data_IF_543391040567
#
_entry.id   IF_543391040567
#
_cell.length_a   1.000
_cell.length_b   1.000
_cell.length_c   1.000
_cell.angle_alpha   90.00
_cell.angle_beta   90.00
_cell.angle_gamma   90.00
#
_symmetry.space_group_name_H-M   'P 1'
#
loop_
_entity.id
_entity.type
_entity.pdbx_description
1 polymer ?
#
# COMPACT_ATOMS: atom_id res chain seq x y z
N UNK A 1 8.48 12.27 18.34
CA UNK A 1 8.59 11.94 16.95
C UNK A 1 7.26 12.34 16.10
N UNK A 2 7.74 12.60 15.03
CA UNK A 2 6.77 13.26 14.30
C UNK A 2 6.19 12.20 13.48
N UNK A 3 4.93 12.30 13.40
CA UNK A 3 4.35 10.97 12.18
C UNK A 3 4.77 11.28 11.37
N UNK A 4 5.21 12.44 10.35
CA UNK A 4 6.03 12.27 9.01
C UNK A 4 7.53 11.80 8.91
N UNK A 5 7.92 11.31 9.97
CA UNK A 5 8.88 10.40 9.74
C UNK A 5 8.29 8.74 9.38
N UNK A 6 7.17 8.57 10.06
CA UNK A 6 6.42 6.93 9.83
C UNK A 6 6.30 6.79 8.24
N UNK A 7 5.85 8.29 7.81
CA UNK A 7 5.46 7.96 6.18
C UNK A 7 6.62 8.17 5.41
N UNK A 8 7.63 9.12 5.58
CA UNK A 8 8.84 8.83 5.18
C UNK A 8 8.75 7.20 5.21
N UNK A 9 9.48 6.41 5.93
CA UNK A 9 9.41 5.38 6.01
C UNK A 9 8.81 4.59 5.29
N UNK A 10 7.22 4.38 5.19
CA UNK A 10 6.24 4.07 4.72
C UNK A 10 6.44 3.95 2.72
N UNK A 11 7.02 5.56 2.82
CA UNK A 11 6.93 5.66 1.25
C UNK A 11 8.25 5.33 0.65
N UNK A 12 9.73 4.79 1.37
CA UNK A 12 10.73 4.18 1.41
C UNK A 12 10.87 2.95 1.14
N UNK A 13 9.69 2.11 2.56
CA UNK A 13 9.63 0.76 2.10
C UNK A 13 8.68 0.39 0.55
N UNK A 14 7.64 1.05 0.36
CA UNK A 14 6.58 0.85 -0.71
C UNK A 14 7.52 0.88 -2.47
N UNK A 15 8.12 2.14 -1.51
CA UNK A 15 9.02 2.37 -3.52
C UNK A 15 9.68 1.00 -3.90
N UNK A 16 10.82 0.68 -2.63
CA UNK A 16 11.64 -0.37 -2.99
C UNK A 16 10.93 -1.70 -3.31
N UNK A 17 9.90 -1.96 -2.46
CA UNK A 17 8.90 -3.23 -2.91
C UNK A 17 8.69 -3.57 -3.90
N UNK A 18 7.95 -3.13 -4.77
CA UNK A 18 8.00 -3.52 -5.94
C UNK A 18 9.04 -4.04 -7.29
N UNK A 19 10.55 -3.53 -6.97
CA UNK A 19 11.11 -3.92 -7.75
C UNK A 19 11.29 -5.06 -6.87
N UNK A 20 12.22 -4.88 -5.87
CA UNK A 20 12.38 -6.41 -4.90
C UNK A 20 10.97 -7.37 -4.62
N UNK A 21 9.81 -7.55 -4.90
CA UNK A 21 9.17 -8.73 -5.09
C UNK A 21 9.17 -8.79 -6.76
N UNK A 22 8.92 -8.52 -7.75
CA UNK A 22 9.29 -8.49 -9.18
C UNK A 22 11.06 -9.37 -9.06
N UNK A 23 11.88 -8.99 -8.33
CA UNK A 23 13.52 -9.79 -8.89
C UNK A 23 13.01 -11.07 -7.86
N UNK A 24 12.55 -11.14 -6.75
CA UNK A 24 11.91 -12.06 -5.52
C UNK A 24 11.41 -13.01 -6.52
N UNK A 25 10.20 -12.77 -7.13
CA UNK A 25 9.17 -13.30 -7.89
C UNK A 25 10.11 -14.04 -9.51
N UNK A 26 11.24 -13.42 -10.10
CA UNK A 26 11.83 -14.05 -10.78
C UNK A 26 12.64 -15.24 -10.69
N UNK A 27 13.11 -14.79 -9.62
CA UNK A 27 14.06 -16.19 -8.90
C UNK A 27 13.24 -17.18 -8.41
N UNK A 28 12.27 -17.04 -8.09
CA UNK A 28 11.27 -17.97 -7.06
C UNK A 28 10.81 -19.21 -8.23
N UNK A 29 10.61 -18.20 -9.24
CA UNK A 29 9.95 -18.82 -10.80
C UNK A 29 8.09 -18.80 -10.48
N UNK A 30 7.60 -18.59 -9.56
CA UNK A 30 6.39 -19.08 -9.04
C UNK A 30 5.67 -17.75 -8.38
N UNK A 31 4.52 -16.83 -8.94
CA UNK A 31 4.26 -16.23 -8.29
C UNK A 31 3.54 -16.65 -6.67
N UNK A 32 2.86 -17.45 -6.37
CA UNK A 32 2.51 -18.19 -5.10
C UNK A 32 3.57 -18.33 -4.39
N UNK A 33 4.73 -18.81 -4.58
CA UNK A 33 5.91 -18.65 -4.01
C UNK A 33 6.35 -17.22 -3.16
N UNK A 34 6.60 -16.25 -4.19
CA UNK A 34 6.58 -15.05 -3.83
C UNK A 34 5.52 -14.10 -2.70
N UNK A 35 4.30 -15.03 -3.23
CA UNK A 35 2.96 -14.62 -1.98
C UNK A 35 3.30 -15.06 -0.84
N UNK A 36 3.41 -16.40 -0.69
CA UNK A 36 3.49 -16.90 0.63
C UNK A 36 4.84 -16.42 1.26
N UNK A 37 5.77 -16.05 0.80
CA UNK A 37 7.15 -14.94 1.60
C UNK A 37 6.44 -13.22 1.39
N UNK A 38 5.45 -12.90 1.02
CA UNK A 38 4.82 -11.86 1.53
C UNK A 38 4.04 -12.22 3.05
N UNK A 39 3.60 -13.17 2.60
CA UNK A 39 2.52 -13.31 3.57
C UNK A 39 3.13 -14.11 5.12
N UNK A 40 4.23 -14.83 5.01
CA UNK A 40 5.51 -15.11 6.06
C UNK A 40 5.17 -13.54 6.51
N UNK A 41 5.90 -12.65 5.77
CA UNK A 41 6.58 -10.95 6.08
C UNK A 41 5.64 -10.75 7.20
N UNK A 42 4.01 -10.73 6.61
CA UNK A 42 2.89 -9.93 7.16
C UNK A 42 2.70 -10.38 8.52
N UNK A 43 2.96 -11.65 8.51
CA UNK A 43 2.35 -12.55 10.19
C UNK A 43 3.77 -11.83 10.81
N UNK A 44 4.82 -12.03 10.61
CA UNK A 44 6.38 -11.48 11.40
C UNK A 44 5.90 -10.29 11.87
N UNK A 45 5.30 -9.07 11.21
CA UNK A 45 5.54 -7.82 11.23
C UNK A 45 4.39 -7.86 12.41
N UNK A 46 3.46 -8.28 11.18
CA UNK A 46 1.34 -7.49 12.07
C UNK A 46 1.24 -8.38 13.06
N UNK A 47 1.77 -9.27 13.26
CA UNK A 47 1.50 -9.90 14.57
C UNK A 47 2.71 -10.20 15.36
N UNK A 48 3.88 -10.37 15.17
CA UNK A 48 5.01 -10.42 16.27
C UNK A 48 4.85 -9.37 16.70
N UNK A 49 5.00 -8.07 16.02
CA UNK A 49 5.66 -6.67 16.78
C UNK A 49 4.64 -6.42 17.20
N UNK A 50 3.19 -6.02 16.66
CA UNK A 50 2.17 -5.71 18.44
C UNK A 50 2.56 -6.19 18.95
N UNK A 51 2.04 -7.89 18.90
CA UNK A 51 2.28 -8.62 19.99
C UNK A 51 3.34 -8.19 21.65
N UNK A 52 4.57 -8.32 21.02
CA UNK A 52 5.52 -8.14 21.75
C UNK A 52 5.57 -6.40 22.06
N UNK A 53 4.84 -5.53 21.08
CA UNK A 53 4.86 -3.90 22.13
C UNK A 53 3.52 -3.88 23.59
N UNK A 54 2.33 -4.78 22.67
CA UNK A 54 1.29 -4.86 23.59
C UNK A 54 1.75 -5.74 25.35
N UNK A 55 2.65 -6.58 24.60
CA UNK A 55 2.90 -7.22 25.92
C UNK A 55 3.91 -6.77 26.98
N UNK A 56 4.30 -5.58 26.74
CA UNK A 56 4.95 -4.15 27.63
C UNK A 56 4.16 -3.08 28.09
N UNK A 57 2.77 -3.45 27.80
CA UNK A 57 1.94 -1.96 27.70
C UNK A 57 1.18 -2.46 29.01
N UNK A 58 0.56 -1.26 30.07
CA UNK A 58 -0.47 -1.39 30.59
C UNK A 58 -1.76 -1.83 30.00
N UNK A 59 -2.39 -2.97 30.50
CA UNK A 59 -3.36 -3.05 29.80
C UNK A 59 -3.20 -4.49 28.69
N UNK A 60 -2.04 -4.92 28.51
CA UNK A 60 -1.53 -5.93 27.89
C UNK A 60 -2.46 -6.26 26.40
N UNK A 61 -3.09 -7.56 26.00
CA UNK A 61 -3.79 -7.37 24.54
C UNK A 61 -5.08 -7.19 25.32
N UNK A 62 -5.60 -7.16 26.05
CA UNK A 62 -7.28 -6.66 26.30
C UNK A 62 -7.50 -5.32 25.87
N UNK A 63 -9.18 -4.50 25.36
CA UNK A 63 -9.54 -3.87 24.96
C UNK A 63 -9.69 -4.27 23.28
N UNK A 64 -9.83 -5.33 22.41
CA UNK A 64 -10.34 -5.89 21.34
C UNK A 64 -12.01 -5.49 21.62
N UNK A 65 -12.43 -4.74 20.49
CA UNK A 65 -13.73 -4.51 20.79
C UNK A 65 -14.41 -5.28 18.87
N UNK A 66 -15.45 -5.97 18.65
CA UNK A 66 -15.98 -6.55 17.73
C UNK A 66 -16.15 -5.11 16.19
N UNK A 67 -16.22 -3.81 16.62
CA UNK A 67 -16.26 -3.01 15.37
C UNK A 67 -14.87 -2.60 14.98
N UNK A 68 -14.01 -2.53 15.61
CA UNK A 68 -12.39 -2.17 15.33
C UNK A 68 -12.18 -3.20 15.50
N UNK A 69 -12.06 -4.45 15.37
CA UNK A 69 -11.63 -5.81 14.95
C UNK A 69 -12.08 -6.25 13.88
N UNK A 70 -13.23 -5.83 13.63
CA UNK A 70 -14.23 -6.17 12.00
C UNK A 70 -13.03 -5.44 11.09
N UNK A 71 -13.00 -3.85 11.46
CA UNK A 71 -12.61 -3.08 10.58
C UNK A 71 -11.37 -3.23 10.22
N UNK A 72 -10.40 -3.30 10.91
CA UNK A 72 -9.13 -3.61 11.41
C UNK A 72 -8.81 -4.99 10.18
N UNK A 73 -9.07 -5.94 10.47
CA UNK A 73 -8.87 -7.47 9.46
C UNK A 73 -9.17 -6.69 8.32
N UNK A 74 -10.64 -6.56 7.88
CA UNK A 74 -10.94 -6.29 6.74
C UNK A 74 -9.88 -5.00 5.96
N UNK A 75 -9.22 -4.01 6.80
CA UNK A 75 -8.27 -3.45 6.34
C UNK A 75 -7.30 -3.94 5.91
N UNK A 76 -6.54 -4.93 6.76
CA UNK A 76 -5.75 -6.23 6.13
C UNK A 76 -5.82 -6.50 5.30
N UNK A 77 -7.02 -7.39 4.85
CA UNK A 77 -7.39 -8.34 4.06
C UNK A 77 -7.24 -7.53 2.25
N UNK A 78 -7.83 -6.16 2.50
CA UNK A 78 -7.35 -5.15 1.12
C UNK A 78 -5.76 -5.09 1.15
N UNK A 79 -5.47 -4.77 2.08
CA UNK A 79 -3.75 -5.18 1.88
C UNK A 79 -3.26 -6.08 0.97
N UNK A 80 -3.36 -6.92 1.71
CA UNK A 80 -2.93 -8.78 0.84
C UNK A 80 -3.71 -8.60 -0.39
N UNK A 81 -4.94 -8.59 -0.53
CA UNK A 81 -5.40 -8.42 -2.22
C UNK A 81 -4.54 -7.72 -2.74
N UNK A 82 -4.29 -6.41 -2.21
CA UNK A 82 -3.57 -5.69 -3.05
C UNK A 82 -2.01 -6.17 -3.18
N UNK A 83 -1.75 -6.65 -2.57
CA UNK A 83 -0.17 -7.26 -3.06
C UNK A 83 -0.15 -8.40 -3.86
N UNK A 84 -1.20 -9.42 -3.14
CA UNK A 84 -1.67 -10.77 -4.49
C UNK A 84 -1.48 -9.74 -5.71
N UNK A 85 -2.39 -8.85 -6.26
CA UNK A 85 -2.79 -7.96 -7.45
C UNK A 85 -1.59 -7.89 -7.74
N UNK A 86 -0.44 -6.85 -7.26
CA UNK A 86 0.53 -6.79 -8.00
C UNK A 86 1.68 -7.88 -8.65
N UNK A 87 1.66 -9.10 -7.35
CA UNK A 87 2.42 -10.25 -8.02
C UNK A 87 2.08 -10.66 -9.35
N UNK A 88 0.18 -10.95 -9.50
CA UNK A 88 -0.28 -11.38 -10.45
C UNK A 88 0.02 -10.12 -11.61
N UNK A 89 0.18 -8.67 -11.14
CA UNK A 89 0.50 -7.83 -12.63
C UNK A 89 1.54 -8.08 -12.94
N UNK A 90 2.62 -8.33 -12.31
CA UNK A 90 4.09 -8.78 -12.63
C UNK A 90 4.01 -10.03 -13.45
N UNK A 91 3.27 -11.40 -12.94
CA UNK A 91 3.62 -12.87 -13.67
C UNK A 91 2.68 -12.39 -15.06
N UNK A 92 1.79 -11.73 -15.03
CA UNK A 92 1.32 -11.15 -16.56
C UNK A 92 2.34 -9.97 -17.21
N UNK A 93 3.24 -9.92 -17.20
CA UNK A 93 4.02 -9.17 -18.19
C UNK A 93 4.75 -7.58 -17.48
N UNK A 94 4.02 -7.36 -16.64
CA UNK A 94 3.85 -6.05 -15.93
C UNK A 94 5.42 -5.50 -15.13
N UNK A 95 6.38 -4.52 -15.27
CA UNK A 95 7.24 -4.33 -15.05
C UNK A 95 7.47 -3.33 -13.60
N UNK A 96 7.90 -3.30 -12.37
CA UNK A 96 8.01 -2.25 -11.34
C UNK A 96 7.92 -0.70 -11.53
N UNK A 97 8.54 -0.49 -13.40
CA UNK A 97 9.05 0.67 -13.75
C UNK A 97 6.70 1.37 -13.84
N UNK A 98 5.71 0.10 -14.27
CA UNK A 98 4.57 0.40 -14.77
C UNK A 98 3.68 0.28 -13.70
N UNK A 99 3.78 -0.84 -12.89
CA UNK A 99 2.68 -1.42 -11.90
C UNK A 99 2.93 -0.37 -10.64
N UNK A 100 4.31 -0.32 -10.37
CA UNK A 100 4.07 0.82 -9.17
C UNK A 100 3.43 2.29 -9.24
N UNK A 101 4.11 2.90 -10.46
CA UNK A 101 3.39 4.20 -10.17
C UNK A 101 2.13 4.72 -10.90
N UNK A 102 1.50 2.78 -11.34
CA UNK A 102 0.07 2.88 -11.56
C UNK A 102 -0.39 2.46 -10.50
N UNK A 103 -0.13 2.13 -9.51
CA UNK A 103 -0.88 2.05 -7.99
C UNK A 103 -0.67 3.17 -7.71
N UNK A 104 0.57 3.59 -7.06
CA UNK A 104 0.58 4.81 -6.02
C UNK A 104 0.16 6.09 -6.87
N UNK A 105 -0.29 6.12 -8.32
CA UNK A 105 -0.88 7.50 -8.45
C UNK A 105 -2.31 7.08 -8.24
N UNK A 106 -2.40 6.01 -8.62
CA UNK A 106 -4.29 5.62 -8.75
C UNK A 106 -4.67 5.62 -7.11
N UNK A 107 -3.79 4.53 -5.93
CA UNK A 107 -4.11 4.57 -5.17
C UNK A 107 -4.89 5.73 -4.43
N UNK A 108 -3.89 7.17 -3.83
CA UNK A 108 -4.82 8.34 -3.80
C UNK A 108 -6.03 8.79 -3.69
N UNK A 109 -5.81 8.42 -4.89
CA UNK A 109 -7.17 8.74 -5.57
C UNK A 109 -8.20 8.28 -5.14
N UNK A 110 -8.13 6.93 -5.29
CA UNK A 110 -9.15 6.04 -4.78
C UNK A 110 -9.56 6.08 -3.30
N UNK A 111 -8.74 6.57 -2.30
CA UNK A 111 -8.62 6.72 -1.12
C UNK A 111 -9.32 7.72 -0.81
N UNK A 112 -9.58 8.96 -1.43
CA UNK A 112 -9.97 10.23 -1.34
C UNK A 112 -10.88 10.28 -1.80
N UNK A 113 -11.20 9.77 -2.68
CA UNK A 113 -13.00 9.45 -3.15
C UNK A 113 -13.52 8.58 -2.18
N UNK A 114 -13.53 7.20 -1.65
CA UNK A 114 -13.44 6.51 -0.81
C UNK A 114 -13.75 7.41 0.98
N UNK A 115 -12.80 7.84 1.29
CA UNK A 115 -12.79 8.88 2.15
C UNK A 115 -14.19 9.90 2.44
N UNK A 116 -14.18 10.38 0.99
CA UNK A 116 -15.29 11.92 0.47
C UNK A 116 -16.63 10.87 0.64
N UNK A 117 -16.76 9.64 0.50
CA UNK A 117 -18.24 8.70 0.45
C UNK A 117 -18.68 8.36 2.00
N UNK A 118 -17.46 8.30 2.65
CA UNK A 118 -17.56 7.86 4.20
C UNK A 118 -17.88 9.03 5.27
N UNK A 119 -16.97 9.65 5.08
CA UNK A 119 -17.10 11.61 5.30
C UNK A 119 -17.32 12.06 4.61
N UNK A 120 -19.01 12.79 3.99
CA UNK A 120 -19.07 13.53 3.47
C UNK A 120 -18.47 15.20 3.62
N UNK A 121 -17.90 15.73 2.98
CA UNK A 121 -17.90 17.20 3.53
C UNK A 121 -18.43 17.97 3.65
N UNK A 122 -18.24 18.91 4.75
CA UNK A 122 -19.12 19.85 5.09
C UNK A 122 -19.77 21.44 4.73
N UNK A 123 -18.84 21.48 3.42
CA UNK A 123 -19.00 22.39 2.42
C UNK A 123 -18.46 21.68 1.09
N UNK A 124 -18.87 23.05 0.13
CA UNK A 124 -18.08 22.10 -1.26
C UNK A 124 -17.48 22.45 -1.63
N UNK A 125 -16.13 20.68 -1.90
CA UNK A 125 -14.67 21.10 -1.98
C UNK A 125 -14.30 21.92 -2.82
N UNK A 126 -13.35 22.62 -2.42
CA UNK A 126 -12.42 23.88 -3.55
C UNK A 126 -12.54 22.80 -4.97
N UNK A 127 -12.42 24.17 -5.52
CA UNK A 127 -12.03 23.86 -7.33
C UNK A 127 -10.67 23.36 -7.19
N UNK A 128 -9.58 23.73 -6.41
CA UNK A 128 -8.54 23.51 -6.35
C UNK A 128 -7.95 21.67 -6.21
N UNK A 129 -9.05 21.45 -5.61
CA UNK A 129 -8.70 20.59 -4.66
C UNK A 129 -8.92 19.51 -5.95
N UNK A 130 -9.51 19.21 -6.94
CA UNK A 130 -9.79 18.57 -7.86
C UNK A 130 -8.39 19.07 -9.20
N UNK A 131 -7.95 19.80 -8.94
CA UNK A 131 -6.89 20.45 -9.84
C UNK A 131 -5.79 19.69 -9.31
N UNK A 132 -5.24 19.33 -7.57
CA UNK A 132 -4.88 18.85 -7.21
C UNK A 132 -4.73 17.10 -7.35
N UNK A 133 -5.82 16.33 -7.65
CA UNK A 133 -6.14 14.95 -8.15
C UNK A 133 -5.90 15.01 -9.68
N UNK A 134 -6.00 15.84 -10.44
CA UNK A 134 -5.35 16.15 -11.73
C UNK A 134 -4.20 16.01 -11.65
N UNK A 135 -3.63 16.79 -11.25
CA UNK A 135 -2.08 17.22 -11.17
C UNK A 135 -1.26 15.67 -10.61
N UNK A 136 -1.80 14.97 -9.64
CA UNK A 136 -0.93 13.91 -8.90
C UNK A 136 -1.78 12.33 -10.30
N UNK A 137 -2.55 12.98 -11.01
CA UNK A 137 -3.02 11.27 -12.09
C UNK A 137 -1.87 12.14 -13.14
N UNK A 138 -1.27 13.09 -13.77
CA UNK A 138 -0.83 13.65 -14.62
C UNK A 138 0.88 13.72 -14.28
N UNK A 139 1.35 14.16 -12.89
CA UNK A 139 2.54 13.72 -12.83
C UNK A 139 2.84 12.09 -12.62
N UNK A 140 1.85 11.64 -11.86
CA UNK A 140 2.72 9.61 -12.00
C UNK A 140 2.46 9.08 -13.81
N UNK A 141 1.52 9.81 -14.38
CA UNK A 141 1.13 9.82 -16.25
C UNK A 141 2.90 10.47 -16.71
N UNK A 142 3.42 11.44 -15.96
CA UNK A 142 4.52 12.13 -17.42
C UNK A 142 5.44 10.90 -16.56
N UNK A 143 5.70 10.45 -15.49
CA UNK A 143 6.93 9.38 -15.25
C UNK A 143 6.75 8.19 -15.99
N UNK A 144 5.44 7.58 -16.39
CA UNK A 144 5.35 6.57 -17.11
C UNK A 144 5.82 6.65 -18.08
N UNK A 145 5.53 7.90 -18.89
CA UNK A 145 5.43 8.31 -20.75
C UNK A 145 7.27 8.68 -21.17
N UNK A 146 7.33 9.28 -20.14
CA UNK A 146 8.97 10.07 -20.16
C UNK A 146 10.16 9.47 -19.78
N UNK A 147 9.77 7.68 -18.87
CA UNK A 147 10.44 6.58 -17.98
C UNK A 147 11.44 6.67 -19.42
N UNK A 148 13.30 6.84 -19.04
CA UNK A 148 14.30 6.18 -19.58
C UNK A 148 14.08 4.79 -20.41
N UNK A 149 14.89 4.39 -21.47
CA UNK A 149 14.55 3.26 -21.60
C UNK A 149 15.79 2.61 -20.75
N UNK A 150 15.38 1.14 -20.74
CA UNK A 150 16.39 0.02 -20.44
C UNK A 150 17.47 -0.18 -21.24
N UNK A 151 18.28 0.23 -20.30
CA UNK A 151 19.75 -0.17 -20.92
C UNK A 151 19.70 -1.62 -21.17
#
# INVERSE_FOLDING_TARGET
MSWTVFVAGAVLSWGVYGSMLHDGQMRLGSPLRALLCVGVAYFLVGVLVPVAALSQQQGGLAGFNAGGTTAATMAGMLGAVGAACIIWSFRSGGSPLYVMPLVFGGAPVVNVVYTMMVHPPKSAPSPLWFVGLLLASVGAGMVLYFRPAAA
#
